data_IF_664137044333
#
_entry.id   IF_664137044333
#
_cell.length_a   1.000
_cell.length_b   1.000
_cell.length_c   1.000
_cell.angle_alpha   90.00
_cell.angle_beta   90.00
_cell.angle_gamma   90.00
#
_symmetry.space_group_name_H-M   'P 1'
#
loop_
_entity.id
_entity.type
_entity.pdbx_description
1 polymer ?
#
# COMPACT_ATOMS: atom_id res chain seq x y z
N UNK A 1 -38.75 -20.10 -29.02
CA UNK A 1 -38.92 -19.37 -27.81
C UNK A 1 -37.70 -20.35 -26.90
N UNK A 2 -37.60 -21.39 -26.83
CA UNK A 2 -36.32 -22.39 -25.83
C UNK A 2 -35.39 -21.34 -25.66
N UNK A 3 -34.35 -21.23 -26.92
CA UNK A 3 -32.71 -20.85 -26.65
C UNK A 3 -32.70 -19.76 -26.05
N UNK A 4 -33.67 -19.05 -26.50
CA UNK A 4 -34.09 -17.50 -26.60
C UNK A 4 -34.07 -17.01 -24.81
N UNK A 5 -34.83 -18.19 -24.26
CA UNK A 5 -34.87 -17.91 -22.69
C UNK A 5 -33.58 -18.65 -21.95
N UNK A 6 -33.31 -19.31 -22.40
CA UNK A 6 -31.72 -19.70 -21.56
C UNK A 6 -30.26 -19.15 -22.16
N UNK A 7 -30.79 -18.32 -23.03
CA UNK A 7 -29.66 -17.22 -23.05
C UNK A 7 -29.89 -16.40 -22.49
N UNK A 8 -30.97 -15.51 -21.99
CA UNK A 8 -31.48 -14.27 -20.73
C UNK A 8 -31.03 -15.15 -19.58
N UNK A 9 -31.54 -16.23 -18.93
CA UNK A 9 -31.05 -16.86 -17.79
C UNK A 9 -29.77 -17.01 -17.75
N UNK A 10 -28.79 -17.92 -18.95
CA UNK A 10 -27.17 -17.37 -18.40
C UNK A 10 -26.85 -15.31 -18.51
N UNK A 11 -27.30 -14.80 -19.17
CA UNK A 11 -26.53 -13.46 -19.37
C UNK A 11 -27.20 -13.12 -18.08
N UNK A 12 -28.63 -13.54 -17.06
CA UNK A 12 -28.90 -13.24 -15.64
C UNK A 12 -27.89 -13.62 -14.68
N UNK A 13 -26.88 -14.80 -14.80
CA UNK A 13 -26.62 -15.58 -13.90
C UNK A 13 -24.59 -14.90 -14.34
N UNK A 14 -24.56 -14.13 -15.31
CA UNK A 14 -23.15 -13.92 -15.46
C UNK A 14 -22.72 -13.30 -14.56
N UNK A 15 -20.89 -13.40 -14.34
CA UNK A 15 -20.04 -12.68 -13.19
C UNK A 15 -20.54 -11.11 -13.36
N UNK A 16 -20.24 -10.38 -14.81
CA UNK A 16 -20.38 -9.19 -14.39
C UNK A 16 -22.17 -8.95 -13.94
N UNK A 17 -23.05 -9.52 -14.40
CA UNK A 17 -24.36 -8.82 -13.61
C UNK A 17 -24.44 -9.05 -12.06
N UNK A 18 -23.47 -10.35 -11.85
CA UNK A 18 -23.62 -10.19 -10.22
C UNK A 18 -23.10 -9.32 -9.55
N UNK A 19 -21.73 -8.84 -10.39
CA UNK A 19 -20.71 -7.61 -9.67
C UNK A 19 -22.28 -6.42 -9.58
N UNK A 20 -22.38 -5.91 -10.66
CA UNK A 20 -23.56 -5.14 -11.07
C UNK A 20 -24.93 -5.21 -9.77
N UNK A 21 -25.08 -6.06 -9.59
CA UNK A 21 -26.39 -6.60 -8.84
C UNK A 21 -25.94 -6.23 -7.15
N UNK A 22 -24.70 -6.05 -6.72
CA UNK A 22 -24.14 -5.75 -5.75
C UNK A 22 -23.49 -5.68 -5.13
N UNK A 23 -23.38 -4.26 -5.87
CA UNK A 23 -23.12 -2.83 -6.03
C UNK A 23 -23.13 -2.13 -4.30
N UNK A 24 -24.37 -2.16 -3.96
CA UNK A 24 -25.06 -1.70 -2.62
C UNK A 24 -24.32 -2.20 -1.29
N UNK A 25 -23.95 -3.51 -1.39
CA UNK A 25 -23.32 -4.27 -0.44
C UNK A 25 -21.45 -3.85 -0.47
N UNK A 26 -20.83 -3.96 -1.77
CA UNK A 26 -19.89 -3.61 -2.20
C UNK A 26 -19.44 -1.77 -1.50
N UNK A 27 -20.78 -1.14 -1.71
CA UNK A 27 -20.96 0.77 -1.51
C UNK A 27 -20.56 0.52 0.10
N UNK A 28 -21.66 -0.84 1.27
CA UNK A 28 -21.46 -0.11 2.50
C UNK A 28 -20.46 -0.58 3.07
N UNK A 29 -19.15 -1.65 2.60
CA UNK A 29 -18.09 -1.89 2.95
C UNK A 29 -16.99 -1.15 2.42
N UNK A 30 -16.90 -0.49 1.14
CA UNK A 30 -15.88 -0.28 0.63
C UNK A 30 -15.39 1.47 1.36
N UNK A 31 -14.09 1.26 1.41
CA UNK A 31 -13.22 2.45 1.87
C UNK A 31 -13.89 3.76 1.42
N UNK A 32 -13.84 4.84 2.13
CA UNK A 32 -14.99 6.12 2.14
C UNK A 32 -14.28 6.88 0.89
N UNK A 33 -13.08 6.76 -0.08
CA UNK A 33 -12.68 7.25 -1.18
C UNK A 33 -12.85 6.20 -2.49
N UNK A 34 -13.14 5.16 -1.85
CA UNK A 34 -13.40 4.22 -3.49
C UNK A 34 -15.15 4.66 -4.16
N UNK A 35 -14.94 4.65 -5.44
CA UNK A 35 -16.12 4.96 -6.09
C UNK A 35 -16.60 3.64 -6.59
N UNK A 36 -17.93 2.70 -5.93
CA UNK A 36 -18.32 1.46 -6.24
C UNK A 36 -18.47 1.35 -8.00
N UNK A 37 -19.18 2.54 -8.60
CA UNK A 37 -19.07 2.37 -10.33
C UNK A 37 -17.71 2.01 -11.14
N UNK A 38 -17.06 2.44 -10.84
CA UNK A 38 -15.38 2.83 -11.22
C UNK A 38 -14.61 1.09 -10.28
N UNK A 39 -14.88 0.89 -9.17
CA UNK A 39 -14.64 -0.41 -8.77
C UNK A 39 -14.76 -1.29 -9.30
N UNK A 40 -16.47 -1.66 -9.61
CA UNK A 40 -17.14 -2.33 -10.28
C UNK A 40 -16.80 -3.25 -11.88
N UNK A 41 -16.87 -1.43 -12.15
CA UNK A 41 -16.07 -1.66 -13.96
C UNK A 41 -14.65 -2.42 -14.09
N UNK A 42 -14.01 -2.03 -13.38
CA UNK A 42 -12.65 -2.73 -13.19
C UNK A 42 -12.45 -4.18 -12.64
N UNK A 43 -13.50 -4.73 -12.20
CA UNK A 43 -13.57 -6.18 -11.52
C UNK A 43 -14.07 -6.81 -12.83
N UNK A 44 -15.36 -5.92 -13.49
CA UNK A 44 -15.89 -6.69 -14.98
C UNK A 44 -14.60 -6.58 -16.31
N UNK A 45 -14.00 -5.77 -15.83
CA UNK A 45 -12.88 -5.13 -17.38
C UNK A 45 -11.36 -6.70 -17.09
N UNK A 46 -11.41 -7.13 -16.06
CA UNK A 46 -10.55 -8.13 -15.58
C UNK A 46 -11.19 -9.44 -15.74
N UNK A 47 -12.86 -9.64 -15.35
CA UNK A 47 -13.14 -10.85 -16.06
C UNK A 47 -13.00 -10.70 -17.37
N UNK A 48 -13.22 -9.94 -18.50
CA UNK A 48 -12.76 -10.17 -19.49
C UNK A 48 -11.52 -10.00 -20.52
N UNK A 49 -10.67 -9.64 -19.60
CA UNK A 49 -9.27 -9.90 -20.11
C UNK A 49 -8.76 -11.70 -19.74
N UNK A 50 -9.56 -12.22 -19.09
CA UNK A 50 -9.15 -13.35 -18.80
C UNK A 50 -10.14 -14.30 -18.40
N UNK A 51 -10.17 -15.05 -19.57
CA UNK A 51 -10.87 -16.46 -20.06
C UNK A 51 -11.19 -17.44 -18.89
N UNK A 52 -9.99 -17.74 -18.23
CA UNK A 52 -9.78 -18.79 -17.15
C UNK A 52 -10.31 -17.76 -15.62
N UNK A 53 -10.09 -16.50 -15.50
CA UNK A 53 -10.44 -16.26 -14.24
C UNK A 53 -12.24 -15.93 -14.78
N UNK A 54 -13.03 -15.50 -16.06
CA UNK A 54 -14.13 -15.48 -15.98
C UNK A 54 -14.73 -17.28 -16.01
N UNK A 55 -14.15 -17.65 -16.11
CA UNK A 55 -14.59 -19.28 -15.95
C UNK A 55 -14.82 -20.22 -14.70
N UNK A 56 -13.77 -19.13 -13.66
CA UNK A 56 -13.68 -19.79 -12.64
C UNK A 56 -14.54 -18.86 -11.79
N UNK A 57 -14.83 -17.74 -11.79
CA UNK A 57 -15.71 -16.95 -11.16
C UNK A 57 -17.48 -17.29 -11.80
N UNK A 58 -17.64 -17.90 -13.25
CA UNK A 58 -18.88 -18.60 -13.26
C UNK A 58 -19.13 -19.44 -12.33
N UNK A 59 -17.66 -20.62 -12.24
CA UNK A 59 -18.31 -22.04 -11.90
C UNK A 59 -18.21 -21.74 -9.95
N UNK A 60 -17.71 -20.52 -9.32
CA UNK A 60 -17.75 -20.27 -7.58
C UNK A 60 -18.12 -18.86 -7.71
N UNK A 61 -18.98 -18.01 -8.20
CA UNK A 61 -19.45 -16.96 -8.16
C UNK A 61 -18.94 -16.08 -6.46
N UNK A 62 -19.16 -16.75 -5.42
CA UNK A 62 -19.35 -16.57 -4.46
C UNK A 62 -17.95 -16.34 -3.44
N UNK A 63 -16.65 -17.00 -4.33
CA UNK A 63 -15.30 -16.53 -4.29
C UNK A 63 -14.98 -15.67 -4.66
N UNK A 64 -15.35 -14.79 -5.90
CA UNK A 64 -15.24 -13.32 -6.52
C UNK A 64 -15.41 -12.53 -5.81
N UNK A 65 -17.41 -12.81 -5.15
CA UNK A 65 -17.75 -11.55 -4.30
C UNK A 65 -17.24 -11.74 -3.09
N UNK A 66 -16.34 -12.74 -2.20
CA UNK A 66 -15.78 -12.92 -1.00
C UNK A 66 -14.05 -11.73 -1.49
N UNK A 67 -13.34 -12.01 -2.69
CA UNK A 67 -12.66 -11.44 -3.67
C UNK A 67 -12.63 -10.00 -3.35
N UNK A 68 -13.50 -9.58 -3.50
CA UNK A 68 -14.48 -8.27 -4.30
C UNK A 68 -14.88 -7.45 -2.71
N UNK A 69 -15.33 -7.71 -1.79
CA UNK A 69 -15.23 -7.08 -0.60
C UNK A 69 -14.22 -7.46 -0.01
N UNK A 70 -13.21 -8.26 -0.14
CA UNK A 70 -12.30 -8.04 0.27
C UNK A 70 -11.42 -6.56 -0.12
N UNK A 71 -11.24 -6.99 -1.27
CA UNK A 71 -10.63 -5.01 -2.54
C UNK A 71 -11.54 -4.60 -1.33
N UNK A 72 -12.56 -4.56 -1.64
CA UNK A 72 -13.61 -3.23 -1.45
C UNK A 72 -13.24 -2.37 0.34
N UNK A 73 -13.21 -3.42 0.83
CA UNK A 73 -12.75 -3.40 2.83
C UNK A 73 -11.19 -2.68 2.76
N UNK A 74 -10.62 -2.69 2.10
CA UNK A 74 -9.15 -2.71 1.96
C UNK A 74 -8.81 -1.51 1.24
N UNK A 75 -10.28 -0.77 0.47
CA UNK A 75 -10.02 0.82 -0.37
C UNK A 75 -9.04 0.10 -1.52
N UNK A 76 -8.51 -1.22 -2.17
CA UNK A 76 -8.31 -1.44 -3.02
C UNK A 76 -8.39 -1.99 -4.31
N UNK A 77 -7.86 -1.63 -5.70
CA UNK A 77 -8.91 -1.83 -7.01
C UNK A 77 -8.32 -3.07 -7.24
N UNK A 78 -9.43 -3.85 -7.78
CA UNK A 78 -9.53 -4.93 -8.22
C UNK A 78 -9.43 -5.16 -9.33
N UNK A 79 -8.44 -6.41 -9.80
CA UNK A 79 -7.96 -6.64 -10.82
C UNK A 79 -6.76 -5.64 -11.30
N UNK A 80 -6.36 -4.84 -10.36
CA UNK A 80 -5.09 -4.48 -11.08
C UNK A 80 -4.11 -4.63 -9.82
N UNK A 81 -2.48 -4.25 -10.11
CA UNK A 81 -1.52 -4.52 -9.27
C UNK A 81 -1.55 -4.33 -7.61
N UNK A 82 -2.56 -3.51 -7.51
CA UNK A 82 -3.08 -3.53 -6.36
C UNK A 82 -3.84 -4.60 -5.51
N UNK A 83 -4.79 -5.42 -6.05
CA UNK A 83 -5.08 -6.55 -5.77
C UNK A 83 -5.78 -7.59 -6.91
N UNK A 84 -4.90 -8.55 -6.99
CA UNK A 84 -5.00 -9.28 -8.28
C UNK A 84 -6.40 -10.16 -7.53
N UNK A 85 -6.95 -10.80 -8.82
CA UNK A 85 -8.21 -11.48 -9.45
C UNK A 85 -7.65 -12.73 -10.01
N UNK A 86 -7.21 -13.86 -9.14
CA UNK A 86 -6.50 -14.62 -9.82
C UNK A 86 -7.12 -16.06 -9.86
N UNK A 87 -7.07 -17.09 -10.64
CA UNK A 87 -7.74 -18.52 -10.84
C UNK A 87 -6.97 -19.14 -10.33
N UNK A 88 -7.90 -20.00 -9.63
CA UNK A 88 -7.04 -21.46 -9.02
C UNK A 88 -8.10 -22.19 -8.99
N UNK A 89 -7.73 -23.94 -8.38
CA UNK A 89 -8.33 -24.68 -7.90
C UNK A 89 -8.26 -24.83 -6.70
N UNK A 90 -9.10 -25.15 -6.29
CA UNK A 90 -8.98 -25.79 -4.68
C UNK A 90 -10.12 -27.06 -4.58
N UNK A 91 -9.48 -27.69 -4.01
CA UNK A 91 -10.17 -29.61 -3.69
C UNK A 91 -10.77 -29.95 -4.97
N UNK A 92 -10.02 -29.34 -6.57
CA UNK A 92 -10.83 -29.58 -7.78
C UNK A 92 -11.45 -28.86 -8.42
N UNK A 93 -12.08 -28.01 -7.61
CA UNK A 93 -13.04 -26.89 -8.64
C UNK A 93 -12.05 -25.39 -9.15
N UNK A 94 -12.78 -24.91 -9.85
CA UNK A 94 -12.27 -23.54 -10.03
C UNK A 94 -12.82 -22.48 -9.54
N UNK A 95 -11.68 -21.27 -8.74
CA UNK A 95 -12.23 -19.97 -7.83
C UNK A 95 -11.28 -19.14 -8.27
N UNK A 96 -12.06 -18.32 -7.83
CA UNK A 96 -11.52 -16.47 -7.36
C UNK A 96 -10.52 -16.71 -6.52
N UNK A 97 -9.46 -16.39 -5.85
CA UNK A 97 -8.60 -15.59 -5.11
C UNK A 97 -7.97 -14.61 -5.40
N UNK A 98 -9.00 -13.70 -4.45
CA UNK A 98 -8.46 -12.27 -4.29
C UNK A 98 -6.71 -12.28 -3.45
N UNK A 99 -5.88 -11.47 -4.01
CA UNK A 99 -4.53 -11.11 -3.62
C UNK A 99 -3.86 -9.68 -3.81
N UNK A 100 -3.60 -9.70 -2.71
CA UNK A 100 -3.22 -7.94 -2.38
C UNK A 100 -2.09 -8.18 -2.70
N UNK A 101 -1.14 -7.12 -3.78
CA UNK A 101 0.06 -7.02 -4.90
C UNK A 101 0.99 -6.07 -3.71
N UNK A 102 2.52 -5.95 -4.22
CA UNK A 102 2.93 -4.47 -3.10
C UNK A 102 2.17 -3.84 -3.36
N UNK A 103 2.05 -3.32 -4.76
CA UNK A 103 1.52 -1.70 -4.52
C UNK A 103 0.46 -1.58 -3.62
N UNK A 104 -0.32 -2.52 -3.81
CA UNK A 104 -1.35 -2.33 -2.98
C UNK A 104 -1.03 -2.49 -0.82
N UNK A 105 -0.05 -2.86 -1.11
CA UNK A 105 0.61 -2.88 0.32
C UNK A 105 0.99 -1.13 0.43
N UNK A 106 1.98 -1.00 -0.46
CA UNK A 106 2.17 0.73 -0.97
C UNK A 106 1.06 1.48 -0.28
N UNK A 107 -0.01 1.21 -0.87
CA UNK A 107 -1.29 2.12 -0.86
C UNK A 107 -2.05 2.15 0.31
N UNK A 108 -1.63 1.01 1.32
CA UNK A 108 -2.18 0.90 2.26
C UNK A 108 -1.33 1.74 3.39
N UNK A 109 -0.06 1.52 3.36
CA UNK A 109 0.70 2.39 3.94
C UNK A 109 0.23 3.92 3.52
N UNK A 110 0.65 4.73 2.55
CA UNK A 110 0.05 6.12 2.04
C UNK A 110 -1.23 6.58 2.96
N UNK A 111 -2.41 5.64 2.52
CA UNK A 111 -3.64 5.52 3.13
C UNK A 111 -3.50 5.71 4.81
N UNK A 112 -2.92 5.30 5.22
CA UNK A 112 -2.49 5.87 7.05
C UNK A 112 -1.58 6.81 7.07
N UNK A 113 -1.51 7.74 6.43
CA UNK A 113 -0.88 9.61 6.09
C UNK A 113 0.44 9.44 7.28
N UNK A 114 0.77 8.49 7.48
CA UNK A 114 1.95 8.80 8.64
C UNK A 114 2.81 8.93 7.27
N UNK A 115 3.88 8.11 6.38
CA UNK A 115 4.63 7.93 5.19
C UNK A 115 4.27 9.33 4.39
N UNK A 116 5.70 9.46 4.13
CA UNK A 116 5.54 11.19 2.95
C UNK A 116 5.88 10.14 2.19
N UNK A 117 6.99 8.96 2.25
CA UNK A 117 7.28 8.21 1.08
C UNK A 117 7.35 6.38 1.10
N UNK A 118 7.07 5.92 0.59
CA UNK A 118 8.00 4.31 0.51
C UNK A 118 8.33 3.80 -0.91
N UNK A 119 9.57 3.56 0.07
CA UNK A 119 10.51 2.93 -1.41
C UNK A 119 10.21 1.30 -0.98
N UNK A 120 10.69 0.52 -2.12
CA UNK A 120 10.54 -0.92 -2.27
C UNK A 120 11.25 -1.42 -3.69
N UNK A 121 12.48 -2.03 -3.69
CA UNK A 121 13.22 -1.80 -4.17
C UNK A 121 14.32 -2.87 -4.81
N UNK A 122 14.42 -3.60 -6.16
CA UNK A 122 15.39 -4.45 -6.29
C UNK A 122 17.03 -3.93 -6.31
N UNK A 123 17.81 -5.01 -5.35
CA UNK A 123 19.36 -5.18 -5.63
C UNK A 123 19.41 -6.17 -6.83
N UNK A 124 20.12 -5.86 -7.83
CA UNK A 124 20.80 -6.76 -9.21
C UNK A 124 22.32 -7.06 -8.71
N UNK A 125 23.00 -7.82 -9.73
CA UNK A 125 24.36 -8.23 -9.30
C UNK A 125 25.21 -7.33 -9.60
N UNK A 126 24.94 -6.31 -10.84
CA UNK A 126 26.00 -5.12 -10.90
C UNK A 126 25.57 -4.14 -10.58
N UNK A 127 24.46 -3.84 -9.41
CA UNK A 127 24.23 -2.73 -8.50
C UNK A 127 25.22 -2.16 -7.69
N UNK A 128 25.33 -0.87 -7.18
CA UNK A 128 26.13 -0.74 -5.81
C UNK A 128 25.11 -0.72 -5.07
N UNK A 129 24.72 -1.71 -3.89
CA UNK A 129 24.21 -1.43 -2.78
C UNK A 129 24.93 -1.58 -1.66
N UNK A 130 25.20 -0.37 -0.65
CA UNK A 130 25.23 -0.12 0.60
C UNK A 130 24.46 0.25 1.93
N UNK A 131 24.28 -0.54 2.82
CA UNK A 131 23.73 -0.48 3.95
C UNK A 131 23.87 -1.55 5.25
N UNK A 132 24.53 -0.49 5.92
CA UNK A 132 25.06 -0.80 7.69
C UNK A 132 24.10 -0.29 8.75
N UNK A 133 23.12 -1.25 9.32
CA UNK A 133 22.51 -1.12 10.25
C UNK A 133 22.32 -0.54 11.38
N UNK A 134 22.34 0.88 11.98
CA UNK A 134 22.77 1.76 12.97
C UNK A 134 23.67 2.86 12.43
N UNK A 135 24.49 2.62 11.47
CA UNK A 135 25.57 3.86 11.06
C UNK A 135 24.10 4.46 9.83
N UNK A 136 23.78 3.73 8.68
CA UNK A 136 23.50 4.45 7.89
C UNK A 136 21.56 4.44 8.40
N UNK A 137 21.07 5.79 7.96
CA UNK A 137 19.44 6.16 8.03
C UNK A 137 19.08 5.13 6.60
N UNK A 138 19.80 5.61 5.45
CA UNK A 138 18.98 4.71 4.55
C UNK A 138 20.04 4.34 3.73
N UNK A 139 19.61 3.03 3.11
CA UNK A 139 20.24 2.66 1.92
C UNK A 139 20.76 3.30 0.65
N UNK A 140 21.90 3.53 0.51
CA UNK A 140 22.97 3.78 -0.85
C UNK A 140 22.90 2.80 -1.54
N UNK A 141 21.63 2.97 -2.70
CA UNK A 141 21.58 2.17 -3.65
C UNK A 141 21.87 3.01 -5.45
N UNK A 142 22.85 2.67 -5.83
CA UNK A 142 23.18 3.62 -7.03
C UNK A 142 22.74 1.87 -8.25
N UNK A 143 22.66 2.64 -9.18
CA UNK A 143 22.13 2.01 -10.62
C UNK A 143 22.47 2.66 -11.95
N UNK A 144 23.17 1.89 -12.51
CA UNK A 144 23.55 2.04 -14.43
C UNK A 144 22.38 1.76 -15.32
N UNK A 145 21.25 2.65 -15.39
CA UNK A 145 19.92 2.35 -16.17
C UNK A 145 20.22 2.20 -17.63
N UNK A 146 21.52 1.87 -17.84
CA UNK A 146 21.21 2.10 -19.30
C UNK A 146 22.68 0.70 -19.68
N UNK A 147 23.07 0.06 -18.14
CA UNK A 147 23.73 -1.28 -18.39
C UNK A 147 22.62 -2.32 -17.77
N UNK A 148 23.62 -3.43 -18.24
CA UNK A 148 22.66 -5.05 -18.09
C UNK A 148 23.35 -4.81 -16.64
N UNK A 149 22.29 -5.03 -15.33
CA UNK A 149 22.45 -5.04 -14.19
C UNK A 149 22.30 -6.28 -13.55
N UNK A 150 22.02 -7.52 -14.06
CA UNK A 150 22.59 -9.07 -14.04
C UNK A 150 20.95 -9.11 -13.17
N UNK A 151 21.40 -10.83 -12.49
CA UNK A 151 20.58 -11.30 -11.39
C UNK A 151 20.24 -10.21 -10.40
N UNK A 152 18.57 -10.68 -10.03
CA UNK A 152 18.36 -10.15 -8.68
C UNK A 152 18.85 -10.85 -7.59
N UNK A 153 19.94 -10.27 -7.06
CA UNK A 153 20.09 -10.49 -5.85
C UNK A 153 20.22 -10.12 -4.28
N UNK A 154 19.03 -9.21 -3.91
CA UNK A 154 18.61 -8.86 -2.61
C UNK A 154 17.61 -7.56 -3.00
N UNK A 155 16.53 -7.53 -2.04
CA UNK A 155 15.17 -6.41 -2.22
C UNK A 155 15.31 -5.74 -1.01
N UNK A 156 15.11 -4.59 -0.69
CA UNK A 156 14.60 -3.54 0.10
C UNK A 156 13.56 -2.85 0.15
N UNK A 157 12.94 -2.15 1.28
CA UNK A 157 11.84 -1.52 1.81
C UNK A 157 11.90 -0.07 3.01
N UNK A 158 11.67 0.58 2.56
CA UNK A 158 11.84 1.40 3.76
C UNK A 158 10.93 2.66 3.62
N UNK A 159 9.65 3.18 4.14
CA UNK A 159 9.37 4.21 4.51
C UNK A 159 9.97 5.76 5.30
N UNK A 160 9.66 6.80 4.56
CA UNK A 160 9.85 8.05 4.93
C UNK A 160 8.63 8.39 5.52
N UNK A 161 8.64 8.97 7.01
CA UNK A 161 7.58 9.57 7.45
C UNK A 161 7.52 10.86 7.33
N UNK A 162 6.46 11.22 7.66
CA UNK A 162 5.72 12.82 7.28
C UNK A 162 7.14 13.67 7.94
N UNK A 163 7.66 13.22 9.40
CA UNK A 163 8.69 14.43 9.67
C UNK A 163 10.24 13.92 9.49
N UNK A 164 10.40 13.30 8.24
CA UNK A 164 11.89 12.94 7.55
C UNK A 164 12.30 11.54 8.39
N UNK A 165 11.87 11.11 9.37
CA UNK A 165 12.22 10.20 10.01
C UNK A 165 12.37 8.43 8.95
N UNK A 166 13.40 8.05 8.76
CA UNK A 166 12.92 6.57 7.98
C UNK A 166 12.46 5.93 9.40
N UNK A 167 12.00 4.53 8.77
CA UNK A 167 11.38 3.87 9.60
C UNK A 167 12.30 2.04 9.43
N UNK A 168 11.96 1.17 9.82
CA UNK A 168 12.65 0.38 9.41
C UNK A 168 12.91 -0.09 8.10
N UNK A 169 14.10 0.08 8.15
CA UNK A 169 15.09 -0.79 6.92
C UNK A 169 15.03 -1.93 6.45
N UNK A 170 14.27 -2.85 5.63
CA UNK A 170 13.94 -3.95 5.70
C UNK A 170 15.11 -4.30 4.57
N UNK A 171 15.68 -5.62 4.46
CA UNK A 171 16.52 -5.82 3.72
C UNK A 171 16.68 -7.67 3.52
N UNK A 172 16.19 -7.90 1.95
CA UNK A 172 16.27 -9.10 1.99
C UNK A 172 17.06 -9.61 1.25
N UNK A 173 17.90 -10.96 1.40
CA UNK A 173 18.93 -11.71 0.13
C UNK A 173 17.95 -12.78 -0.25
N UNK A 174 18.43 -13.51 -1.56
CA UNK A 174 17.75 -14.85 -2.23
C UNK A 174 17.60 -15.68 -1.17
N UNK A 175 17.84 -16.22 0.03
CA UNK A 175 18.04 -17.18 1.28
C UNK A 175 16.71 -16.61 2.13
N UNK A 176 16.28 -15.46 2.37
CA UNK A 176 15.07 -14.96 2.49
C UNK A 176 13.77 -14.84 1.79
N UNK A 177 14.18 -14.81 0.89
CA UNK A 177 12.70 -14.74 -0.28
C UNK A 177 12.25 -16.70 -0.97
N UNK A 178 13.88 -17.20 -1.24
CA UNK A 178 13.52 -18.48 -1.31
C UNK A 178 12.68 -19.22 0.45
N UNK A 179 13.04 -18.45 1.08
CA UNK A 179 12.46 -19.30 2.31
C UNK A 179 10.72 -18.71 2.63
N UNK A 180 10.50 -17.48 1.80
CA UNK A 180 9.21 -16.85 0.94
C UNK A 180 8.35 -17.67 0.34
N UNK A 181 9.92 -18.25 -0.58
CA UNK A 181 8.57 -18.98 -1.90
C UNK A 181 8.40 -20.37 -1.93
N UNK A 182 9.16 -20.87 -0.55
CA UNK A 182 8.75 -22.56 0.29
C UNK A 182 7.20 -22.15 0.89
N UNK A 183 6.75 -21.56 1.51
CA UNK A 183 5.78 -21.05 2.50
C UNK A 183 4.64 -20.59 1.35
N UNK A 184 4.54 -20.58 -0.09
CA UNK A 184 3.32 -20.05 -1.35
C UNK A 184 2.88 -21.15 -1.92
N UNK A 185 1.44 -21.13 -1.52
CA UNK A 185 0.89 -22.62 -2.31
C UNK A 185 1.00 -22.56 -3.54
N UNK A 186 1.46 -23.45 -4.32
CA UNK A 186 1.50 -23.51 -5.27
C UNK A 186 2.66 -22.21 -6.45
N UNK A 187 3.65 -22.38 -5.82
CA UNK A 187 4.99 -21.91 -6.01
C UNK A 187 5.70 -22.46 -7.24
N UNK A 188 5.45 -23.76 -7.28
CA UNK A 188 6.24 -24.44 -8.18
C UNK A 188 5.77 -24.32 -9.76
N UNK A 189 3.90 -24.33 -9.56
CA UNK A 189 3.14 -24.60 -11.02
C UNK A 189 3.54 -23.64 -12.09
N UNK A 190 3.45 -24.05 -13.44
CA UNK A 190 4.22 -23.21 -14.43
C UNK A 190 3.60 -21.72 -13.83
N UNK A 191 2.36 -21.53 -13.92
CA UNK A 191 1.48 -20.00 -13.81
C UNK A 191 1.79 -19.65 -12.71
N UNK A 192 2.68 -19.72 -11.74
CA UNK A 192 2.83 -19.43 -10.43
C UNK A 192 3.69 -17.85 -10.44
N UNK A 193 3.06 -17.17 -10.23
CA UNK A 193 3.95 -15.44 -9.96
C UNK A 193 5.02 -15.79 -9.77
N UNK A 194 5.85 -16.31 -9.24
CA UNK A 194 7.19 -16.78 -8.92
C UNK A 194 7.84 -17.44 -9.59
N UNK A 195 7.34 -17.88 -11.03
CA UNK A 195 7.98 -17.77 -12.32
C UNK A 195 7.69 -17.09 -13.55
N UNK A 196 6.63 -16.39 -13.12
CA UNK A 196 6.01 -15.65 -14.72
C UNK A 196 6.71 -13.58 -14.45
N UNK A 197 6.56 -13.33 -12.64
CA UNK A 197 6.39 -12.13 -12.44
C UNK A 197 7.59 -12.11 -10.71
N UNK A 198 8.71 -12.92 -11.25
CA UNK A 198 10.14 -12.95 -10.25
C UNK A 198 9.67 -11.95 -8.97
N UNK A 199 10.40 -10.66 -9.68
CA UNK A 199 10.88 -9.51 -9.51
C UNK A 199 9.56 -8.97 -7.99
N UNK A 200 7.95 -8.74 -9.07
CA UNK A 200 6.98 -8.76 -8.39
C UNK A 200 6.80 -9.31 -6.75
N UNK A 201 7.19 -10.29 -6.89
CA UNK A 201 7.25 -10.93 -5.76
C UNK A 201 8.12 -11.02 -4.35
N UNK A 202 9.82 -10.57 -4.92
CA UNK A 202 10.65 -10.20 -4.32
C UNK A 202 10.26 -8.46 -3.59
N UNK A 203 9.79 -8.35 -4.41
CA UNK A 203 9.00 -6.30 -3.88
C UNK A 203 7.80 -7.02 -3.28
N UNK A 204 7.05 -7.38 -3.35
CA UNK A 204 5.52 -7.82 -2.15
C UNK A 204 6.15 -8.67 -0.89
N UNK A 205 7.56 -9.36 -1.23
CA UNK A 205 8.09 -9.99 0.28
C UNK A 205 8.59 -9.23 1.14
N UNK A 206 8.69 -7.85 0.29
CA UNK A 206 10.07 -6.72 1.10
C UNK A 206 8.82 -5.62 1.70
N UNK A 207 7.77 -5.19 0.75
CA UNK A 207 6.82 -5.09 1.31
C UNK A 207 5.85 -5.16 2.59
N UNK A 208 5.46 -6.56 2.16
CA UNK A 208 4.98 -7.06 3.12
C UNK A 208 5.84 -7.26 4.39
N UNK A 209 7.01 -7.39 4.59
CA UNK A 209 7.63 -7.30 6.02
C UNK A 209 7.88 -5.76 6.66
N UNK A 210 8.25 -4.45 5.64
CA UNK A 210 7.51 -3.27 5.73
C UNK A 210 6.52 -2.96 6.55
N UNK A 211 5.53 -3.07 6.33
CA UNK A 211 3.87 -3.54 6.69
C UNK A 211 3.69 -3.67 8.30
N UNK A 212 4.88 -4.66 8.82
CA UNK A 212 4.76 -4.52 10.22
C UNK A 212 5.56 -3.90 11.04
N UNK A 213 5.81 -2.69 10.61
CA UNK A 213 6.73 -1.78 11.32
C UNK A 213 6.43 -0.52 10.97
N UNK A 214 5.18 -0.30 10.10
CA UNK A 214 4.22 0.82 9.79
C UNK A 214 3.85 1.00 9.51
N UNK A 215 3.06 2.08 9.83
CA UNK A 215 1.23 2.40 9.83
C UNK A 215 0.49 1.98 8.76
N UNK A 216 -0.53 0.73 8.07
CA UNK A 216 -1.32 0.88 7.26
C UNK A 216 -2.67 1.39 7.21
N UNK A 217 -3.67 1.79 6.36
CA UNK A 217 -4.83 1.97 6.88
C UNK A 217 -5.67 1.67 5.10
N UNK A 218 -6.96 0.73 5.19
CA UNK A 218 -7.97 0.74 4.08
C UNK A 218 -8.34 2.29 3.94
N UNK A 219 -8.60 3.12 5.26
CA UNK A 219 -8.96 4.16 4.58
C UNK A 219 -7.75 5.32 4.64
N UNK A 220 -8.11 6.26 2.96
CA UNK A 220 -7.03 7.22 3.10
C UNK A 220 -7.75 8.26 4.49
N UNK A 221 -6.15 8.81 5.09
CA UNK A 221 -6.59 9.63 5.54
C UNK A 221 -6.40 11.23 4.94
N UNK A 222 -7.33 11.66 4.64
CA UNK A 222 -7.24 13.53 4.41
C UNK A 222 -6.44 14.11 5.19
N UNK A 223 -4.87 14.53 4.78
CA UNK A 223 -4.44 15.35 5.31
C UNK A 223 -5.29 16.69 5.59
N UNK A 224 -6.30 16.68 6.60
CA UNK A 224 -6.89 17.65 7.35
C UNK A 224 -5.81 18.32 7.85
N UNK A 225 -5.14 19.25 7.31
CA UNK A 225 -4.10 20.45 7.78
C UNK A 225 -5.07 20.81 9.37
N UNK A 226 -4.88 19.90 10.14
CA UNK A 226 -4.76 20.20 11.50
C UNK A 226 -3.36 21.08 12.39
N UNK A 227 -3.24 22.04 11.56
CA UNK A 227 -2.52 22.89 12.09
C UNK A 227 -3.14 23.47 13.65
N UNK A 228 -2.85 23.17 13.84
CA UNK A 228 -2.74 23.61 15.74
C UNK A 228 -2.37 24.66 15.30
N UNK A 229 -3.10 25.70 14.88
CA UNK A 229 -2.76 27.22 15.50
C UNK A 229 -2.33 27.15 16.97
N UNK A 230 -1.17 26.88 17.33
CA UNK A 230 -0.79 27.01 18.72
C UNK A 230 -0.51 28.40 18.66
N UNK A 231 -1.31 29.34 19.71
CA UNK A 231 -1.21 30.50 19.53
C UNK A 231 0.41 30.80 20.08
N UNK A 232 2.01 31.29 19.14
CA UNK A 232 2.70 32.01 20.18
C UNK A 232 2.47 32.45 21.71
N UNK A 233 3.20 31.69 22.66
CA UNK A 233 3.19 32.30 23.74
C UNK A 233 4.28 33.53 23.83
N UNK A 234 3.79 34.35 24.23
CA UNK A 234 4.35 35.69 24.30
C UNK A 234 5.89 35.17 24.97
N UNK A 235 7.03 35.65 23.99
CA UNK A 235 8.79 35.33 24.91
C UNK A 235 8.43 35.93 26.04
N UNK A 236 8.69 34.85 27.01
CA UNK A 236 9.06 36.12 28.66
C UNK A 236 10.49 36.03 28.28
N UNK A 237 10.74 37.50 28.57
CA UNK A 237 12.11 37.86 28.00
C UNK A 237 12.21 37.11 29.84
N UNK A 238 14.25 37.02 29.57
CA UNK A 238 14.77 36.74 30.80
C UNK A 238 15.02 37.93 31.89
N UNK A 239 14.59 36.97 32.81
CA UNK A 239 14.49 38.33 34.12
C UNK A 239 16.19 38.23 34.23
N UNK A 240 17.14 39.44 34.59
CA UNK A 240 17.64 39.89 35.48
C UNK A 240 19.26 39.40 35.74
N UNK A 241 20.14 39.91 34.83
CA UNK A 241 21.39 40.57 35.72
C UNK A 241 21.35 41.91 36.15
N UNK A 242 21.38 41.78 37.75
CA UNK A 242 21.44 43.01 38.27
C UNK A 242 22.85 43.34 38.53
N UNK A 243 23.08 44.37 37.89
CA UNK A 243 24.47 45.19 38.20
C UNK A 243 24.31 45.96 39.14
N UNK A 244 24.83 45.71 40.56
CA UNK A 244 24.90 47.00 41.54
C UNK A 244 26.33 47.92 41.50
N UNK A 245 26.25 48.95 40.76
CA UNK A 245 26.75 50.25 40.99
C UNK A 245 26.34 51.51 40.29
N UNK A 246 26.73 52.46 40.90
CA UNK A 246 26.32 54.21 40.18
C UNK A 246 24.85 54.54 41.08
N UNK A 247 24.10 55.09 41.90
CA UNK A 247 24.76 56.12 42.21
C UNK A 247 24.33 57.80 41.65
N UNK A 248 23.76 58.35 42.33
CA UNK A 248 23.50 60.51 42.56
C UNK A 248 22.37 60.67 41.60
N UNK A 249 21.55 60.92 42.17
CA UNK A 249 20.63 62.19 42.22
C UNK A 249 19.79 62.98 41.11
N UNK A 250 19.06 64.08 41.49
CA UNK A 250 18.39 64.75 42.40
C UNK A 250 17.08 64.64 42.06
N UNK A 251 16.17 64.91 43.28
CA UNK A 251 14.94 65.21 43.70
C UNK A 251 14.28 66.68 42.55
N UNK A 252 12.92 67.23 42.49
CA UNK A 252 12.26 67.96 42.73
C UNK A 252 10.98 67.86 41.49
N UNK A 253 9.87 68.27 41.73
CA UNK A 253 9.28 69.20 42.44
C UNK A 253 7.87 69.27 42.11
N UNK A 254 6.99 69.76 42.62
CA UNK A 254 5.20 70.48 41.95
C UNK A 254 4.67 69.48 41.48
N UNK A 255 2.97 69.34 42.02
CA UNK A 255 1.62 70.15 41.84
C UNK A 255 1.36 70.42 40.94
N UNK A 256 0.07 70.02 40.48
CA UNK A 256 -0.91 70.54 41.14
C UNK A 256 -2.23 70.23 40.35
N UNK A 257 -3.39 69.73 40.97
CA UNK A 257 -4.86 69.61 40.49
C UNK A 257 -5.01 68.70 39.43
#
# INVERSE_FOLDING_TARGET
>A
MSQISNAIARQEQSPANLIEQYKPELAIVAASHIKVDTFARLAVGALRQNEKLAAAAQNNPASLMSALMTAARLGLEPGTEQFYLRPIKRRGQPEVQGIVGYQGIVELIYNAGAASSVVVEVVRANDEFNYVPGLHERPVHKVDWFSDRGDLVGVYAYAVMQGGATSKVVVLNRSHIARAKAKSDGADTEYSPWRTDEEAMWLKTAARRLGKWVPTSAERRTAAIERLDTPALPASSPLGEVDPDEDDGPIEGELVD
#
